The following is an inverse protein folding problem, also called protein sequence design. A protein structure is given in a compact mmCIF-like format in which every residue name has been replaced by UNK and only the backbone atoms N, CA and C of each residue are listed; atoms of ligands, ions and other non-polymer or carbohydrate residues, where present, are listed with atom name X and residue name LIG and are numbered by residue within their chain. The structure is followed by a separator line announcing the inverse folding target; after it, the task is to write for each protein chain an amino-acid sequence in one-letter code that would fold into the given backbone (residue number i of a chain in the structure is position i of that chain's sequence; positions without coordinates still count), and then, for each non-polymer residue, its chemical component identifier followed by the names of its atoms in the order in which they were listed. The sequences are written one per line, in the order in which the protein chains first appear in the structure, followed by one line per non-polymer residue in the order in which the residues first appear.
data_IF_474153392176
#
_entry.id   IF_474153392176
#
_cell.length_a   1.000
_cell.length_b   1.000
_cell.length_c   1.000
_cell.angle_alpha   90.00
_cell.angle_beta   90.00
_cell.angle_gamma   90.00
#
_symmetry.space_group_name_H-M   'P 1'
#
loop_
_entity.id
_entity.type
_entity.pdbx_description
1 polymer ?
#
# COMPACT_ATOMS: atom_id res chain seq x y z
N UNK A 1 24.58 -12.24 -6.11
CA UNK A 1 24.02 -10.71 -6.04
C UNK A 1 24.72 -9.66 -6.90
N UNK A 2 24.05 -8.73 -7.38
CA UNK A 2 24.43 -7.55 -8.16
C UNK A 2 25.18 -6.68 -7.23
N UNK A 3 26.25 -6.30 -7.20
CA UNK A 3 26.79 -5.72 -6.26
C UNK A 3 26.29 -3.94 -6.01
N UNK A 4 25.53 -3.39 -6.95
CA UNK A 4 24.80 -2.47 -7.33
C UNK A 4 23.29 -2.26 -6.80
N UNK A 5 23.32 -3.55 -5.97
CA UNK A 5 21.62 -3.34 -5.20
C UNK A 5 22.13 -3.17 -3.93
N UNK A 6 22.31 -1.30 -4.18
CA UNK A 6 22.47 -0.88 -2.47
C UNK A 6 21.65 -0.14 -1.89
N UNK A 7 20.47 -0.06 -2.81
CA UNK A 7 19.07 0.87 -2.16
C UNK A 7 18.33 -0.63 -1.40
N UNK A 8 18.50 -2.11 -2.12
CA UNK A 8 17.60 -2.90 -1.13
C UNK A 8 18.11 -3.43 0.29
N UNK A 9 17.21 -3.25 1.09
CA UNK A 9 17.59 -3.70 2.57
C UNK A 9 18.23 -5.47 2.06
N UNK A 10 19.24 -5.90 2.73
CA UNK A 10 19.90 -6.71 2.89
C UNK A 10 18.64 -8.37 2.84
N UNK A 11 17.55 -8.28 3.74
CA UNK A 11 16.72 -9.16 3.56
C UNK A 11 15.62 -9.50 2.62
N UNK A 12 15.76 -8.19 1.73
CA UNK A 12 15.01 -8.41 0.33
C UNK A 12 16.02 -8.42 -1.17
N UNK A 13 17.20 -8.11 -0.50
CA UNK A 13 18.02 -8.98 -2.04
C UNK A 13 17.95 -9.83 -2.93
N UNK A 14 17.34 -11.09 -2.13
CA UNK A 14 16.87 -12.09 -3.07
C UNK A 14 15.52 -12.11 -4.16
N UNK A 15 14.85 -11.25 -3.43
CA UNK A 15 13.90 -11.02 -4.18
C UNK A 15 13.75 -9.48 -5.22
N UNK A 16 14.43 -8.63 -5.04
CA UNK A 16 14.64 -7.44 -5.74
C UNK A 16 15.85 -6.65 -6.16
N UNK A 17 15.72 -6.23 -6.95
CA UNK A 17 17.11 -4.99 -7.67
C UNK A 17 16.52 -3.87 -7.14
N UNK A 18 17.23 -2.89 -7.36
CA UNK A 18 17.71 -1.10 -7.14
C UNK A 18 15.83 -1.19 -7.85
N UNK A 19 15.64 -1.12 -8.95
CA UNK A 19 14.77 -0.86 -9.84
C UNK A 19 13.27 -1.15 -9.32
N UNK A 20 13.37 -2.73 -8.92
CA UNK A 20 12.36 -2.93 -8.06
C UNK A 20 11.91 -2.63 -6.97
N UNK A 21 12.62 -2.46 -6.47
CA UNK A 21 12.57 -1.84 -5.26
C UNK A 21 11.89 -0.63 -5.25
N UNK A 22 12.73 0.41 -5.82
CA UNK A 22 12.03 1.79 -6.26
C UNK A 22 10.41 1.46 -6.79
N UNK A 23 9.93 0.87 -7.39
CA UNK A 23 8.74 0.87 -7.42
C UNK A 23 8.12 0.26 -6.66
N UNK A 24 8.22 -0.69 -6.06
CA UNK A 24 7.94 -1.33 -4.62
C UNK A 24 7.61 -0.23 -3.68
N UNK A 25 8.34 0.29 -3.42
CA UNK A 25 8.50 1.53 -2.64
C UNK A 25 7.42 2.92 -2.82
N UNK A 26 7.46 3.26 -4.00
CA UNK A 26 6.18 4.07 -4.57
C UNK A 26 4.92 3.29 -4.10
N UNK A 27 4.90 1.94 -5.34
CA UNK A 27 3.42 1.30 -4.75
C UNK A 27 2.92 1.32 -3.26
N UNK A 28 3.81 0.67 -2.91
CA UNK A 28 3.13 0.26 -1.26
C UNK A 28 2.92 1.85 -0.51
N UNK A 29 3.19 3.08 -0.55
CA UNK A 29 3.48 4.51 -0.03
C UNK A 29 2.01 4.69 -0.20
N UNK A 30 1.39 5.19 -1.91
CA UNK A 30 0.69 5.55 -2.80
C UNK A 30 -0.24 4.42 -2.42
N UNK A 31 -0.78 3.14 -2.18
CA UNK A 31 -1.61 2.20 -1.89
C UNK A 31 -2.49 2.51 -0.55
N UNK A 32 -1.26 2.78 0.26
CA UNK A 32 -1.68 3.09 1.89
C UNK A 32 -2.43 4.39 2.13
N UNK A 33 -1.74 5.33 1.29
CA UNK A 33 -2.10 6.67 1.19
C UNK A 33 -3.89 6.92 0.45
N UNK A 34 -3.88 5.90 -0.48
CA UNK A 34 -4.96 5.82 -1.17
C UNK A 34 -6.17 5.21 -0.09
N UNK A 35 -5.85 3.67 0.55
CA UNK A 35 -6.56 3.34 1.77
C UNK A 35 -6.93 3.59 2.75
N UNK A 36 -6.25 4.67 3.23
CA UNK A 36 -6.68 5.21 4.36
C UNK A 36 -7.66 6.58 3.86
N UNK A 37 -7.64 6.56 2.85
CA UNK A 37 -8.57 8.18 2.18
C UNK A 37 -9.96 7.26 2.21
N UNK A 38 -9.67 6.10 1.46
CA UNK A 38 -10.59 5.42 0.99
C UNK A 38 -11.59 4.70 2.62
N UNK A 39 -10.83 4.01 3.36
CA UNK A 39 -11.36 3.58 4.23
C UNK A 39 -12.06 5.01 5.08
N UNK A 40 -11.54 6.10 5.34
CA UNK A 40 -12.23 7.42 5.80
C UNK A 40 -13.64 7.83 4.94
N UNK A 41 -13.24 7.85 3.67
CA UNK A 41 -14.43 8.17 2.32
C UNK A 41 -15.68 7.74 2.75
N UNK A 42 -15.40 6.06 3.11
CA UNK A 42 -16.49 5.28 2.66
C UNK A 42 -17.55 4.59 4.35
N UNK A 43 -16.55 5.11 5.24
CA UNK A 43 -16.92 5.19 6.88
C UNK A 43 -18.02 6.23 6.72
N UNK A 44 -17.28 7.45 6.45
CA UNK A 44 -18.47 8.96 6.39
C UNK A 44 -19.43 8.72 5.57
N UNK A 45 -19.26 8.10 4.56
CA UNK A 45 -20.70 7.84 3.49
C UNK A 45 -22.17 6.51 4.11
N UNK A 46 -20.81 5.81 4.80
CA UNK A 46 -21.77 4.71 5.76
C UNK A 46 -22.47 5.08 6.60
N UNK A 47 -22.29 6.54 7.57
CA UNK A 47 -22.89 6.86 8.64
C UNK A 47 -23.85 7.76 8.08
N UNK A 48 -23.97 8.50 6.93
CA UNK A 48 -24.50 9.30 6.29
C UNK A 48 -25.65 8.59 5.62
N UNK A 49 -25.41 7.40 5.07
CA UNK A 49 -26.40 6.60 3.97
C UNK A 49 -25.63 4.95 4.33
N UNK A 50 -25.90 3.92 5.65
CA UNK A 50 -25.68 2.97 5.27
C UNK A 50 -26.16 1.57 3.70
N UNK A 51 -25.51 1.30 2.99
CA UNK A 51 -25.34 0.61 2.09
C UNK A 51 -25.52 -1.22 2.40
N UNK A 52 -25.31 -1.91 3.15
CA UNK A 52 -25.55 -2.94 3.79
C UNK A 52 -26.68 -2.67 4.79
N UNK A 53 -27.54 -3.63 4.69
CA UNK A 53 -28.64 -3.48 6.04
C UNK A 53 -27.91 -4.37 6.81
N UNK A 54 -27.49 -3.48 8.04
CA UNK A 54 -27.09 -3.56 9.40
C UNK A 54 -28.43 -3.99 10.09
N UNK A 55 -29.44 -5.15 9.93
CA UNK A 55 -30.19 -6.16 10.72
C UNK A 55 -29.62 -6.50 11.45
N UNK A 56 -29.75 -5.75 12.35
CA UNK A 56 -29.51 -5.94 14.03
C UNK A 56 -30.45 -4.82 14.64
#
# INVERSE_FOLDING_TARGET
MRDDDDLVPPKWRSLFNNQDWLVHDIMVKSFWAFGVIAVIAHTLVWVWRPWLNAGI
#
